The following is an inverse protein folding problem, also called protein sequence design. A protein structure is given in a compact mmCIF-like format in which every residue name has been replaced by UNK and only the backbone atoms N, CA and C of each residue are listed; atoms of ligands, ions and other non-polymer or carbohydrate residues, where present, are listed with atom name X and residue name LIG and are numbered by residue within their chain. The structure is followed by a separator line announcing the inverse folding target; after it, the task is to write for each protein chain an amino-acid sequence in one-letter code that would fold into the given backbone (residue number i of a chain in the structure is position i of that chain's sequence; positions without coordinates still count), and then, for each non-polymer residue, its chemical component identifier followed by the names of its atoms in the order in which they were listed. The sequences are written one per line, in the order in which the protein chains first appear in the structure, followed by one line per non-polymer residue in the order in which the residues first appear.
data_IF_495411428354
#
_entry.id   IF_495411428354
#
_cell.length_a   1.000
_cell.length_b   1.000
_cell.length_c   1.000
_cell.angle_alpha   90.00
_cell.angle_beta   90.00
_cell.angle_gamma   90.00
#
_symmetry.space_group_name_H-M   'P 1'
#
loop_
_entity.id
_entity.type
_entity.pdbx_description
1 polymer ?
#
# COMPACT_ATOMS: atom_id res chain seq x y z
N UNK A 1 5.44 7.10 -8.13
CA UNK A 1 5.61 8.38 -7.92
C UNK A 1 5.97 9.49 -9.15
N UNK A 2 5.09 10.80 -8.12
CA UNK A 2 4.79 11.76 -9.21
C UNK A 2 6.36 12.56 -9.14
N UNK A 3 7.00 12.85 -8.88
CA UNK A 3 8.19 13.29 -8.42
C UNK A 3 8.48 14.09 -6.98
N UNK A 4 7.83 13.51 -6.10
CA UNK A 4 7.66 13.91 -5.02
C UNK A 4 7.91 12.97 -3.46
N UNK A 5 7.10 12.04 -4.05
CA UNK A 5 6.65 10.75 -2.82
C UNK A 5 7.88 11.19 -1.98
N UNK A 6 7.52 10.67 -0.95
CA UNK A 6 8.58 10.02 0.76
C UNK A 6 8.12 8.64 0.63
N UNK A 7 8.77 7.75 1.11
CA UNK A 7 8.45 6.93 1.85
C UNK A 7 7.44 6.63 2.16
N UNK A 8 6.86 7.04 3.34
CA UNK A 8 5.39 7.19 4.61
C UNK A 8 5.03 7.54 3.63
N UNK A 9 4.48 8.31 2.17
CA UNK A 9 3.09 8.27 1.63
C UNK A 9 3.16 7.27 0.78
N UNK A 10 4.08 7.00 0.12
CA UNK A 10 3.49 5.29 -0.39
C UNK A 10 3.48 4.23 0.96
N UNK A 11 4.19 3.81 1.84
CA UNK A 11 3.14 2.96 2.79
C UNK A 11 1.75 3.55 3.06
N UNK A 12 1.31 4.65 3.19
CA UNK A 12 0.14 5.11 3.30
C UNK A 12 -0.98 4.71 2.35
N UNK A 13 -0.37 5.03 1.38
CA UNK A 13 -1.28 4.69 -0.10
C UNK A 13 -1.31 3.20 -0.03
N UNK A 14 -0.18 2.42 0.29
CA UNK A 14 -0.12 0.74 -0.20
C UNK A 14 -1.42 0.23 1.36
N UNK A 15 -1.24 0.71 2.27
CA UNK A 15 -2.12 0.53 3.11
C UNK A 15 -3.75 0.39 3.13
N UNK A 16 -4.04 1.59 2.18
CA UNK A 16 -5.16 2.07 2.30
C UNK A 16 -5.90 0.99 1.03
N UNK A 17 -4.74 0.65 -0.27
CA UNK A 17 -5.55 -0.34 -0.87
C UNK A 17 -5.46 -1.13 -0.82
N UNK A 18 -4.54 -2.09 0.12
CA UNK A 18 -5.06 -2.76 1.07
C UNK A 18 -6.08 -3.27 1.77
N UNK A 19 -6.47 -2.55 2.28
CA UNK A 19 -7.66 -2.23 3.23
C UNK A 19 -8.66 -2.54 2.45
N UNK A 20 -8.58 -1.64 1.21
CA UNK A 20 -9.75 -1.69 0.45
C UNK A 20 -9.76 -2.89 -0.30
N UNK A 21 -9.14 -3.75 -0.86
CA UNK A 21 -9.12 -5.18 -1.12
C UNK A 21 -9.51 -6.21 -0.26
N UNK A 22 -8.77 -5.74 0.85
CA UNK A 22 -9.88 -6.55 1.53
C UNK A 22 -11.19 -6.93 1.86
N UNK A 23 -11.31 -5.19 2.25
CA UNK A 23 -13.13 -4.73 2.77
C UNK A 23 -14.01 -5.25 1.28
N UNK A 24 -13.25 -5.47 0.82
CA UNK A 24 -14.04 -5.83 -1.08
C UNK A 24 -14.30 -7.16 -1.43
N UNK A 25 -13.21 -7.87 -1.52
CA UNK A 25 -12.58 -8.94 -1.89
C UNK A 25 -12.38 -9.84 -1.02
N UNK A 26 -11.92 -9.63 0.22
CA UNK A 26 -11.76 -10.95 1.32
C UNK A 26 -10.27 -11.08 1.13
N UNK A 27 -9.60 -10.72 0.08
CA UNK A 27 -8.13 -10.94 -0.39
C UNK A 27 -7.58 -10.07 0.76
N UNK A 28 -6.57 -10.77 0.73
CA UNK A 28 -5.19 -10.08 1.52
C UNK A 28 -3.98 -9.80 0.09
N UNK A 29 -3.64 -8.71 0.05
CA UNK A 29 -2.56 -8.38 -0.19
C UNK A 29 -1.01 -8.06 0.34
N UNK A 30 -0.36 -9.10 0.10
CA UNK A 30 1.42 -9.21 0.80
C UNK A 30 2.41 -8.00 0.14
N UNK A 31 2.78 -7.10 0.77
CA UNK A 31 3.68 -6.02 0.27
C UNK A 31 4.84 -7.29 -0.58
N UNK A 32 5.10 -7.11 -1.88
CA UNK A 32 6.48 -7.46 -2.16
C UNK A 32 7.58 -6.72 -1.94
N UNK A 33 7.67 -5.49 -2.09
CA UNK A 33 8.59 -4.52 -1.66
C UNK A 33 9.38 -4.77 -0.64
N UNK A 34 10.15 -4.90 0.39
CA UNK A 34 10.76 -5.04 1.38
C UNK A 34 11.28 -3.78 2.27
N UNK A 35 10.40 -2.88 3.07
CA UNK A 35 10.56 -1.59 4.00
C UNK A 35 11.49 -2.03 4.58
N UNK A 36 12.23 -0.71 4.65
CA UNK A 36 13.14 -0.56 5.21
C UNK A 36 13.89 0.68 6.18
#
# INVERSE_FOLDING_TARGET
NRGGAIGAEVVTLARAIQESVYGRFGIRLEPEPVVV
#
